data_IF_592112725625
#
_entry.id   IF_592112725625
#
_cell.length_a   1.000
_cell.length_b   1.000
_cell.length_c   1.000
_cell.angle_alpha   90.00
_cell.angle_beta   90.00
_cell.angle_gamma   90.00
#
_symmetry.space_group_name_H-M   'P 1'
#
loop_
_entity.id
_entity.type
_entity.pdbx_description
1 polymer ?
#
# COMPACT_ATOMS: atom_id res chain seq x y z
N UNK A 1 18.26 -24.48 27.31
CA UNK A 1 17.20 -23.71 27.61
C UNK A 1 17.69 -22.14 28.03
N UNK A 2 18.89 -21.29 28.37
CA UNK A 2 18.39 -20.40 27.69
C UNK A 2 19.14 -19.73 26.66
N UNK A 3 19.08 -20.62 25.58
CA UNK A 3 19.58 -20.15 24.11
C UNK A 3 17.84 -20.32 23.35
N UNK A 4 17.20 -21.08 23.71
CA UNK A 4 16.24 -21.06 23.24
C UNK A 4 15.12 -20.12 23.15
N UNK A 5 15.30 -19.15 24.55
CA UNK A 5 14.57 -18.46 24.96
C UNK A 5 14.97 -16.58 24.25
N UNK A 6 15.86 -16.95 23.94
CA UNK A 6 17.00 -15.96 23.01
C UNK A 6 16.04 -16.26 21.53
N UNK A 7 16.12 -17.03 20.68
CA UNK A 7 16.18 -17.33 19.33
C UNK A 7 14.34 -16.87 19.39
N UNK A 8 13.38 -17.41 20.32
CA UNK A 8 12.27 -17.10 20.27
C UNK A 8 11.84 -15.33 20.52
N UNK A 9 12.68 -14.66 21.40
CA UNK A 9 12.51 -13.65 21.10
C UNK A 9 12.85 -12.68 19.65
N UNK A 10 13.94 -13.01 19.14
CA UNK A 10 14.39 -12.55 17.95
C UNK A 10 13.27 -12.80 16.79
N UNK A 11 12.37 -13.81 16.59
CA UNK A 11 11.44 -14.31 15.97
C UNK A 11 10.25 -13.50 15.41
N UNK A 12 9.96 -12.88 17.67
CA UNK A 12 9.14 -12.09 17.22
C UNK A 12 9.23 -10.89 17.21
N UNK A 13 10.19 -10.19 17.56
CA UNK A 13 10.84 -8.64 17.30
C UNK A 13 10.35 -8.32 16.23
N UNK A 14 11.45 -9.88 15.01
CA UNK A 14 11.59 -9.31 13.81
C UNK A 14 10.34 -9.44 12.95
N UNK A 15 9.29 -10.23 13.24
CA UNK A 15 7.60 -10.08 12.48
C UNK A 15 7.16 -8.63 12.91
N UNK A 16 7.64 -8.15 14.30
CA UNK A 16 6.80 -7.13 14.55
C UNK A 16 7.61 -5.41 13.92
N UNK A 17 8.73 -5.67 14.03
CA UNK A 17 9.37 -4.94 12.59
C UNK A 17 9.25 -4.72 11.54
N UNK A 18 8.79 -6.41 10.71
CA UNK A 18 8.20 -6.39 9.39
C UNK A 18 6.75 -5.54 9.26
N UNK A 19 5.59 -6.08 10.57
CA UNK A 19 5.00 -5.31 10.27
C UNK A 19 4.64 -3.56 10.54
N UNK A 20 5.31 -3.46 11.58
CA UNK A 20 5.47 -1.40 11.62
C UNK A 20 5.85 -1.23 10.30
N UNK A 21 6.74 -1.72 10.02
CA UNK A 21 7.85 -1.40 8.28
C UNK A 21 6.74 -1.23 7.46
N UNK A 22 5.66 -2.55 7.04
CA UNK A 22 5.04 -2.16 6.48
C UNK A 22 3.93 -1.03 6.59
N UNK A 23 3.28 -1.26 7.87
CA UNK A 23 2.41 -0.16 7.98
C UNK A 23 2.68 1.48 7.84
N UNK A 24 3.76 1.46 8.36
CA UNK A 24 4.71 2.89 7.79
C UNK A 24 5.14 3.16 6.46
N UNK A 25 4.70 1.89 5.36
CA UNK A 25 5.39 2.16 3.90
C UNK A 25 3.79 2.30 3.96
N UNK A 26 2.52 1.71 4.11
CA UNK A 26 1.22 2.30 3.90
C UNK A 26 0.75 3.41 4.10
N UNK A 27 1.33 3.71 5.21
CA UNK A 27 0.60 5.19 5.45
C UNK A 27 1.06 6.52 4.63
N UNK A 28 2.75 6.18 4.49
CA UNK A 28 3.16 6.65 3.44
C UNK A 28 2.52 6.77 2.08
N UNK A 29 2.34 5.91 1.70
CA UNK A 29 1.54 5.61 0.43
C UNK A 29 0.19 6.43 0.09
N UNK A 30 -0.89 6.41 1.14
CA UNK A 30 -2.09 7.02 1.55
C UNK A 30 -1.82 8.18 1.60
N UNK A 31 -0.60 8.68 2.61
CA UNK A 31 -0.52 10.65 2.56
C UNK A 31 0.07 10.66 1.58
N UNK A 32 0.66 9.83 0.52
CA UNK A 32 1.63 10.71 -1.16
C UNK A 32 -0.14 10.88 -2.05
N UNK A 33 -1.02 9.52 -1.46
CA UNK A 33 -2.28 9.88 -2.83
C UNK A 33 -3.16 11.17 -2.19
N UNK A 34 -3.20 11.56 -0.73
CA UNK A 34 -3.57 12.30 -0.41
C UNK A 34 -3.24 13.69 -0.84
N UNK A 35 -1.90 13.78 -0.44
CA UNK A 35 -1.67 15.06 -1.27
C UNK A 35 -1.19 15.37 -2.89
N UNK A 36 -1.17 14.14 -3.44
CA UNK A 36 -1.55 14.80 -4.85
C UNK A 36 -2.75 15.03 -5.10
N UNK A 37 -3.68 14.68 -4.41
CA UNK A 37 -4.81 14.70 -4.95
C UNK A 37 -5.35 16.34 -4.35
N UNK A 38 -4.95 16.88 -3.14
CA UNK A 38 -4.70 18.59 -2.92
C UNK A 38 -3.46 18.91 -3.89
N UNK A 39 -2.59 18.56 -4.41
CA UNK A 39 -2.06 18.94 -5.21
C UNK A 39 -2.71 19.48 -6.59
N UNK A 40 -3.25 18.40 -7.45
CA UNK A 40 -4.57 18.44 -8.33
C UNK A 40 -5.58 19.54 -8.14
N UNK A 41 -5.88 19.85 -7.19
CA UNK A 41 -7.08 20.17 -7.25
C UNK A 41 -6.75 21.63 -6.69
N UNK A 42 -5.76 22.19 -6.10
CA UNK A 42 -4.74 23.33 -6.50
C UNK A 42 -5.03 23.86 -7.23
N UNK A 43 -4.08 23.03 -8.48
CA UNK A 43 -3.69 23.03 -9.47
C UNK A 43 -4.85 23.52 -10.21
N UNK A 44 -6.04 22.97 -10.33
CA UNK A 44 -7.24 23.40 -11.36
C UNK A 44 -7.52 24.36 -10.82
N UNK A 45 -7.48 24.77 -9.11
CA UNK A 45 -7.95 26.31 -8.93
C UNK A 45 -7.37 27.25 -9.11
N UNK A 46 -6.24 27.08 -9.44
CA UNK A 46 -5.20 28.48 -9.74
C UNK A 46 -5.37 28.42 -11.18
N UNK A 47 -5.67 27.49 -11.74
CA UNK A 47 -5.93 27.74 -13.56
C UNK A 47 -6.74 28.39 -13.77
N UNK A 48 -7.73 28.25 -12.89
CA UNK A 48 -9.42 28.22 -13.23
C UNK A 48 -9.62 29.91 -12.98
N UNK A 49 -8.69 30.51 -11.89
CA UNK A 49 -8.94 31.52 -10.97
C UNK A 49 -7.42 32.36 -12.01
N UNK A 50 -6.59 32.09 -13.21
CA UNK A 50 -5.73 32.36 -13.65
C UNK A 50 -6.54 32.68 -15.71
N UNK A 51 -7.74 31.97 -15.90
CA UNK A 51 -8.66 31.80 -17.14
C UNK A 51 -9.59 32.56 -16.95
N UNK A 52 -10.14 32.81 -15.58
CA UNK A 52 -11.02 34.33 -15.13
C UNK A 52 -10.49 35.37 -15.66
N UNK A 53 -9.57 35.31 -14.96
CA UNK A 53 -8.37 36.89 -14.90
C UNK A 53 -8.24 36.98 -17.00
N UNK A 54 -7.55 36.24 -17.21
CA UNK A 54 -7.75 36.18 -18.52
C UNK A 54 -8.79 36.69 -19.34
N UNK A 55 -10.03 36.31 -18.99
CA UNK A 55 -11.40 36.75 -19.47
C UNK A 55 -11.72 37.93 -19.80
N UNK A 56 -11.70 38.70 -18.26
CA UNK A 56 -11.81 39.90 -17.96
C UNK A 56 -10.65 40.65 -18.43
N UNK A 57 -9.48 40.57 -18.78
CA UNK A 57 -8.16 41.09 -19.27
C UNK A 57 -9.06 41.17 -20.99
N UNK A 58 -9.38 40.36 -21.89
CA UNK A 58 -9.55 40.25 -22.78
C UNK A 58 -11.04 41.14 -23.09
N UNK A 59 -11.66 40.85 -21.89
CA UNK A 59 -13.17 42.34 -21.86
C UNK A 59 -12.78 43.08 -22.47
N UNK A 60 -12.07 43.78 -21.28
CA UNK A 60 -11.28 45.13 -21.56
C UNK A 60 -10.60 45.28 -22.80
N UNK A 61 -9.76 44.77 -23.09
CA UNK A 61 -8.89 44.65 -24.22
C UNK A 61 -10.51 45.15 -25.43
N UNK A 62 -10.87 44.28 -25.85
CA UNK A 62 -12.77 44.20 -26.48
C UNK A 62 -12.90 45.61 -26.57
N UNK A 63 -13.70 46.34 -25.13
CA UNK A 63 -14.42 47.51 -25.21
C UNK A 63 -13.58 48.74 -25.45
N UNK A 64 -11.93 48.41 -24.99
CA UNK A 64 -11.30 49.33 -25.57
C UNK A 64 -11.14 49.63 -26.61
N UNK A 65 -10.52 48.66 -27.57
CA UNK A 65 -10.83 48.31 -29.40
C UNK A 65 -11.82 49.15 -29.62
N UNK A 66 -13.31 48.38 -28.71
CA UNK A 66 -14.80 49.05 -29.27
C UNK A 66 -14.95 50.51 -29.25
N UNK A 67 -14.66 51.26 -28.24
CA UNK A 67 -14.63 52.30 -27.30
C UNK A 67 -13.41 53.33 -28.73
N UNK A 68 -12.23 52.82 -29.29
CA UNK A 68 -11.61 53.28 -30.39
C UNK A 68 -12.32 53.00 -31.61
N UNK A 69 -12.97 52.22 -31.52
CA UNK A 69 -13.86 51.89 -33.36
C UNK A 69 -14.86 53.39 -33.01
N UNK A 70 -16.00 53.08 -32.24
CA UNK A 70 -17.19 53.87 -31.80
C UNK A 70 -16.55 55.37 -32.48
N UNK A 71 -15.30 55.36 -32.72
CA UNK A 71 -15.39 57.36 -33.34
C UNK A 71 -15.40 57.57 -34.56
N UNK A 72 -15.51 56.03 -35.33
CA UNK A 72 -16.07 56.11 -36.75
C UNK A 72 -17.93 56.32 -36.97
N UNK A 73 -17.67 57.10 -37.58
CA UNK A 73 -19.58 57.37 -37.46
C UNK A 73 -20.08 55.76 -38.10
N UNK A 74 -19.60 55.75 -39.05
CA UNK A 74 -20.42 53.78 -39.58
C UNK A 74 -20.49 52.85 -38.25
N UNK A 75 -19.62 52.87 -37.60
CA UNK A 75 -19.95 51.73 -36.07
C UNK A 75 -20.73 52.94 -35.09
N UNK A 76 -20.80 54.05 -34.54
CA UNK A 76 -21.85 54.74 -33.96
C UNK A 76 -23.23 54.62 -34.64
N UNK A 77 -23.94 54.64 -35.88
CA UNK A 77 -24.74 54.07 -36.23
C UNK A 77 -25.13 53.36 -35.98
N UNK A 78 -24.31 51.89 -35.80
CA UNK A 78 -24.42 50.87 -35.38
C UNK A 78 -25.23 50.60 -33.79
N UNK A 79 -25.27 51.45 -32.93
CA UNK A 79 -26.16 51.66 -31.82
C UNK A 79 -25.02 51.47 -30.60
N UNK A 80 -23.46 51.50 -31.10
CA UNK A 80 -22.26 51.67 -30.22
C UNK A 80 -22.48 53.11 -29.24
N UNK A 81 -23.14 52.95 -27.93
CA UNK A 81 -23.02 54.40 -26.94
C UNK A 81 -21.74 54.44 -26.38
N UNK A 82 -20.58 55.40 -26.37
CA UNK A 82 -19.80 55.87 -25.86
C UNK A 82 -19.54 55.70 -23.82
N UNK A 83 -20.65 56.64 -23.58
CA UNK A 83 -20.89 56.89 -22.22
C UNK A 83 -21.19 55.04 -21.59
N UNK A 84 -22.11 54.29 -21.72
CA UNK A 84 -22.22 52.94 -21.81
C UNK A 84 -21.16 52.23 -22.08
N UNK A 85 -20.74 52.19 -22.85
CA UNK A 85 -19.08 51.48 -23.09
C UNK A 85 -18.16 52.13 -22.32
N UNK A 86 -18.28 53.01 -21.35
CA UNK A 86 -17.06 53.44 -20.73
C UNK A 86 -17.68 53.02 -19.45
N UNK A 87 -18.71 52.89 -18.86
CA UNK A 87 -19.23 52.36 -17.65
C UNK A 87 -19.23 50.70 -17.71
N UNK A 88 -19.29 49.99 -18.79
CA UNK A 88 -19.06 48.55 -18.53
C UNK A 88 -17.50 48.25 -18.43
N UNK A 89 -16.64 49.24 -19.48
CA UNK A 89 -15.18 49.27 -18.96
C UNK A 89 -14.85 49.14 -17.53
N UNK A 90 -15.40 50.62 -16.92
CA UNK A 90 -15.58 50.61 -15.49
C UNK A 90 -15.39 49.25 -14.69
N UNK A 91 -17.04 48.46 -14.99
CA UNK A 91 -17.03 47.61 -14.23
C UNK A 91 -16.16 46.17 -14.71
N UNK A 92 -16.11 46.17 -15.34
CA UNK A 92 -14.77 44.93 -16.18
C UNK A 92 -13.39 45.04 -15.49
N UNK A 93 -13.00 46.74 -15.38
CA UNK A 93 -11.77 46.87 -14.76
C UNK A 93 -11.81 46.63 -13.39
N UNK A 94 -13.17 47.06 -12.92
CA UNK A 94 -13.30 46.71 -11.04
C UNK A 94 -13.04 44.80 -11.20
N UNK A 95 -13.98 44.44 -11.83
CA UNK A 95 -13.68 42.77 -11.81
C UNK A 95 -12.08 42.33 -11.94
N UNK A 96 -11.74 42.53 -13.37
CA UNK A 96 -10.53 42.46 -13.40
C UNK A 96 -9.43 42.02 -12.40
N UNK A 97 -9.11 43.59 -11.55
CA UNK A 97 -8.90 43.89 -10.28
C UNK A 97 -8.57 43.16 -9.49
N UNK A 98 -10.30 42.40 -9.32
CA UNK A 98 -10.90 41.93 -7.78
C UNK A 98 -9.88 40.32 -8.07
N UNK A 99 -9.87 39.74 -9.52
CA UNK A 99 -9.93 38.57 -9.90
C UNK A 99 -7.77 38.66 -9.62
N UNK A 100 -7.37 39.75 -10.15
CA UNK A 100 -6.14 40.08 -10.00
C UNK A 100 -5.53 39.65 -8.36
N UNK A 101 -6.14 40.24 -7.57
CA UNK A 101 -6.22 40.09 -5.95
C UNK A 101 -6.28 38.56 -5.48
N UNK A 102 -7.32 38.45 -5.72
CA UNK A 102 -7.51 36.67 -5.55
C UNK A 102 -6.31 36.00 -6.16
N UNK A 103 -5.85 36.07 -7.13
CA UNK A 103 -4.72 35.26 -7.73
C UNK A 103 -3.54 35.55 -7.42
N UNK A 104 -3.16 36.50 -6.93
CA UNK A 104 -2.34 37.51 -6.02
C UNK A 104 -1.83 36.23 -4.45
N UNK A 105 -3.10 36.53 -4.13
CA UNK A 105 -3.47 35.74 -2.65
C UNK A 105 -3.11 34.60 -2.76
N UNK A 106 -3.46 33.82 -3.78
CA UNK A 106 -2.95 32.34 -4.23
C UNK A 106 -1.72 31.94 -4.70
N UNK A 107 -0.87 33.07 -5.43
CA UNK A 107 0.07 33.04 -5.91
C UNK A 107 1.28 33.18 -4.83
N UNK A 108 1.22 34.22 -4.04
CA UNK A 108 1.85 34.24 -2.51
C UNK A 108 2.27 33.15 -1.90
N UNK A 109 1.61 32.25 -1.26
CA UNK A 109 2.30 30.73 -0.49
C UNK A 109 3.13 30.31 -2.00
N UNK A 110 3.10 30.32 -2.99
CA UNK A 110 3.62 29.64 -4.14
C UNK A 110 5.12 30.29 -4.31
N UNK A 111 5.34 31.73 -4.23
CA UNK A 111 6.50 32.29 -4.43
C UNK A 111 7.36 32.65 -2.74
N UNK A 112 6.81 32.24 -2.00
CA UNK A 112 7.32 32.16 -0.69
C UNK A 112 7.62 30.55 -0.14
N UNK A 113 7.37 29.37 -1.25
CA UNK A 113 7.84 28.33 -0.96
C UNK A 113 9.58 28.07 -1.14
N UNK A 114 10.08 27.75 -0.36
CA UNK A 114 11.50 27.20 -0.56
C UNK A 114 11.86 26.72 -1.59
N UNK A 115 10.81 25.78 -1.92
CA UNK A 115 11.05 25.08 -3.55
C UNK A 115 10.74 25.98 -4.99
N UNK A 116 10.58 27.19 -4.76
CA UNK A 116 9.78 27.92 -5.61
C UNK A 116 11.29 28.01 -6.86
N UNK A 117 10.96 27.47 -7.74
CA UNK A 117 12.22 28.11 -8.93
C UNK A 117 12.15 29.62 -9.17
N UNK A 118 13.48 30.01 -9.51
CA UNK A 118 13.79 31.58 -9.73
C UNK A 118 12.74 32.16 -11.17
N UNK A 119 12.68 31.17 -12.13
CA UNK A 119 11.78 30.92 -13.22
C UNK A 119 10.45 31.63 -12.78
N UNK A 120 9.62 31.19 -11.90
CA UNK A 120 8.03 31.06 -10.94
C UNK A 120 7.88 32.36 -10.31
N UNK A 121 9.09 32.74 -9.82
CA UNK A 121 9.28 34.05 -8.77
C UNK A 121 9.34 35.06 -10.30
N UNK A 122 10.07 35.18 -10.77
CA UNK A 122 9.98 36.01 -12.40
C UNK A 122 8.49 36.19 -12.84
N UNK A 123 8.50 35.27 -13.42
CA UNK A 123 6.66 34.82 -14.26
C UNK A 123 5.81 36.09 -13.08
N UNK A 124 6.03 35.59 -12.01
CA UNK A 124 4.51 36.48 -10.85
C UNK A 124 4.83 37.63 -11.30
N UNK A 125 6.11 37.86 -10.33
CA UNK A 125 6.83 39.63 -10.89
C UNK A 125 6.38 40.37 -11.97
N UNK A 126 6.58 39.62 -12.96
CA UNK A 126 6.38 39.98 -14.46
C UNK A 126 4.60 40.27 -14.74
N UNK A 127 3.85 39.30 -14.47
CA UNK A 127 2.46 39.70 -14.67
C UNK A 127 2.11 41.19 -13.21
N UNK A 128 2.83 40.55 -12.56
CA UNK A 128 2.45 42.11 -11.44
C UNK A 128 2.74 43.35 -12.33
N UNK A 129 3.83 43.37 -12.40
CA UNK A 129 4.55 45.13 -13.32
C UNK A 129 3.66 45.10 -14.45
N UNK A 130 3.22 44.02 -15.13
CA UNK A 130 2.58 44.50 -16.55
C UNK A 130 1.38 44.39 -16.12
N UNK A 131 0.36 43.98 -14.91
CA UNK A 131 -0.70 44.03 -14.70
C UNK A 131 -0.86 45.72 -14.27
N UNK A 132 0.19 46.35 -13.25
CA UNK A 132 0.42 47.72 -12.76
C UNK A 132 -0.28 48.72 -13.74
N UNK A 133 0.95 48.19 -15.14
CA UNK A 133 1.17 49.31 -16.14
C UNK A 133 -0.42 49.43 -17.26
N UNK A 134 -1.04 47.77 -17.08
CA UNK A 134 -2.29 48.63 -17.72
C UNK A 134 -2.57 49.10 -16.66
N UNK A 135 -3.24 48.30 -15.84
CA UNK A 135 -4.67 49.35 -15.00
C UNK A 135 -4.38 50.53 -14.25
N UNK A 136 -2.93 50.86 -13.89
CA UNK A 136 -2.84 52.57 -13.97
C UNK A 136 -2.82 53.46 -15.18
N UNK A 137 -3.03 52.66 -16.28
CA UNK A 137 -3.07 53.44 -17.91
C UNK A 137 -4.50 53.24 -17.94
N UNK A 138 -5.43 52.93 -18.07
CA UNK A 138 -6.73 52.41 -17.72
C UNK A 138 -7.12 53.52 -16.83
N UNK A 139 -7.08 53.42 -15.47
CA UNK A 139 -7.83 54.23 -14.42
C UNK A 139 -7.29 55.75 -14.76
N UNK A 140 -6.09 56.03 -15.30
CA UNK A 140 -6.11 57.19 -15.70
C UNK A 140 -6.80 57.73 -16.43
N UNK A 141 -7.05 56.68 -17.85
CA UNK A 141 -8.21 57.11 -18.89
C UNK A 141 -9.71 57.66 -18.23
N UNK A 142 -9.92 56.27 -17.19
CA UNK A 142 -11.23 56.68 -16.74
C UNK A 142 -11.53 57.40 -15.51
N UNK A 143 -10.64 58.02 -15.42
CA UNK A 143 -10.86 59.25 -14.40
C UNK A 143 -11.05 60.56 -15.31
N UNK A 144 -10.34 60.98 -16.40
CA UNK A 144 -10.36 62.17 -17.27
C UNK A 144 -12.19 62.47 -17.40
N UNK A 145 -12.58 63.77 -17.44
CA UNK A 145 -13.92 64.09 -17.56
C UNK A 145 -14.32 64.58 -19.45
N UNK A 146 -13.62 63.85 -20.04
CA UNK A 146 -13.43 64.23 -21.48
C UNK A 146 -13.82 62.59 -21.62
N UNK A 147 -15.66 62.44 -22.34
CA UNK A 147 -15.83 61.52 -22.89
C UNK A 147 -15.63 60.79 -23.94
N UNK A 148 -15.14 62.24 -24.88
CA UNK A 148 -14.63 62.00 -26.21
C UNK A 148 -13.81 61.50 -26.77
N UNK A 149 -12.77 60.95 -26.11
CA UNK A 149 -11.34 60.76 -27.04
C UNK A 149 -10.38 59.70 -25.92
N UNK A 150 -10.22 58.41 -26.55
CA UNK A 150 -9.52 57.76 -26.20
C UNK A 150 -8.13 58.32 -26.30
N UNK A 151 -7.25 57.83 -25.65
CA UNK A 151 -5.95 58.33 -26.02
C UNK A 151 -4.93 57.57 -26.58
N UNK A 152 -4.34 57.47 -27.68
CA UNK A 152 -3.26 56.32 -28.21
C UNK A 152 -2.30 55.53 -27.13
N UNK A 153 -2.27 56.30 -26.07
CA UNK A 153 -1.67 56.00 -25.37
C UNK A 153 -2.45 54.39 -24.45
N UNK A 154 -3.42 54.73 -24.32
CA UNK A 154 -4.32 53.77 -23.63
C UNK A 154 -4.83 52.82 -24.66
N UNK A 155 -4.92 53.00 -26.14
CA UNK A 155 -4.92 52.18 -27.08
C UNK A 155 -4.04 51.47 -27.34
N UNK A 156 -2.75 51.66 -27.47
CA UNK A 156 -1.59 51.12 -27.38
C UNK A 156 -1.41 49.82 -25.83
N UNK A 157 -1.83 50.52 -24.52
CA UNK A 157 -1.75 49.68 -23.66
C UNK A 157 -1.51 48.16 -24.13
N UNK A 158 -2.50 48.15 -24.38
CA UNK A 158 -2.94 46.30 -25.37
C UNK A 158 -2.85 46.16 -26.37
N UNK A 159 -2.19 46.88 -27.53
CA UNK A 159 -1.43 46.77 -28.61
C UNK A 159 -0.18 46.51 -29.26
N UNK A 160 0.67 47.05 -27.70
CA UNK A 160 2.36 46.65 -28.42
C UNK A 160 2.66 45.28 -28.13
N UNK A 161 2.56 45.08 -29.34
CA UNK A 161 3.93 43.96 -30.30
C UNK A 161 4.20 43.09 -28.74
N UNK A 162 3.65 41.93 -29.00
CA UNK A 162 3.83 40.24 -28.42
C UNK A 162 5.03 39.66 -27.70
N UNK A 163 5.71 40.40 -26.94
CA UNK A 163 7.03 39.84 -26.84
C UNK A 163 6.91 40.89 -25.18
N UNK A 164 6.67 41.73 -24.82
CA UNK A 164 6.03 42.56 -23.41
C UNK A 164 4.62 43.07 -23.41
N UNK A 165 4.07 42.06 -22.98
CA UNK A 165 1.97 41.94 -23.29
C UNK A 165 2.15 41.12 -22.21
N UNK A 166 0.58 41.93 -21.07
CA UNK A 166 0.28 41.27 -20.33
C UNK A 166 0.26 39.40 -20.67
N UNK A 167 -0.68 39.55 -21.93
CA UNK A 167 -0.92 38.13 -22.48
C UNK A 167 0.33 37.08 -22.53
N UNK A 168 1.89 37.85 -23.03
CA UNK A 168 2.70 36.86 -22.81
C UNK A 168 3.23 36.65 -21.18
N UNK A 169 3.05 37.92 -20.21
CA UNK A 169 3.49 37.45 -18.70
C UNK A 169 2.47 36.35 -18.60
N UNK A 170 1.17 36.79 -18.74
CA UNK A 170 0.34 35.23 -18.38
C UNK A 170 0.59 33.94 -19.18
N UNK A 171 1.05 33.83 -20.04
CA UNK A 171 1.45 33.04 -20.90
C UNK A 171 2.69 32.28 -20.13
N UNK A 172 3.91 32.77 -19.41
CA UNK A 172 4.99 32.55 -19.24
C UNK A 172 4.47 31.83 -17.75
N UNK A 173 3.69 32.92 -16.81
CA UNK A 173 2.90 32.37 -15.45
C UNK A 173 2.60 30.67 -15.79
N UNK A 174 1.62 30.76 -16.32
CA UNK A 174 0.96 29.65 -16.47
C UNK A 174 2.03 27.93 -17.17
N UNK A 175 2.97 28.55 -17.53
CA UNK A 175 4.47 27.69 -18.19
C UNK A 175 4.97 27.10 -17.35
N UNK A 176 5.35 28.37 -16.10
CA UNK A 176 6.00 28.20 -14.89
C UNK A 176 5.03 27.57 -14.09
N UNK A 177 3.99 27.85 -13.72
CA UNK A 177 2.97 26.93 -12.87
C UNK A 177 2.83 25.46 -13.18
N UNK A 178 2.74 25.23 -14.64
CA UNK A 178 2.29 24.11 -15.55
C UNK A 178 4.01 23.03 -14.74
N UNK A 179 4.90 23.99 -15.06
CA UNK A 179 6.13 23.02 -14.83
C UNK A 179 6.52 22.62 -13.09
N UNK A 180 6.20 23.75 -12.75
CA UNK A 180 6.17 23.13 -10.82
C UNK A 180 5.63 22.54 -10.64
N UNK A 181 4.07 22.33 -10.99
CA UNK A 181 2.98 21.24 -10.55
C UNK A 181 3.74 19.75 -11.40
N UNK A 182 4.10 19.81 -12.37
CA UNK A 182 4.77 18.95 -12.87
C UNK A 182 5.90 17.96 -12.25
N UNK A 183 7.12 19.10 -11.86
CA UNK A 183 7.85 18.36 -10.26
C UNK A 183 7.58 18.23 -9.51
N UNK A 184 6.63 18.69 -8.95
CA UNK A 184 6.08 18.54 -7.79
C UNK A 184 5.03 16.68 -7.94
N UNK A 185 4.64 16.83 -8.67
CA UNK A 185 3.92 15.76 -9.41
C UNK A 185 4.86 14.50 -9.26
N UNK A 186 5.93 14.58 -9.74
CA UNK A 186 6.94 13.61 -10.31
C UNK A 186 7.90 13.39 -8.98
N UNK A 187 8.00 14.32 -8.29
CA UNK A 187 8.72 14.18 -6.61
C UNK A 187 7.60 12.77 -5.95
N UNK A 188 6.17 13.21 -5.99
CA UNK A 188 5.30 12.50 -5.01
C UNK A 188 5.19 11.22 -5.24
N UNK A 189 4.70 10.60 -6.89
CA UNK A 189 5.13 9.91 -7.41
C UNK A 189 6.22 9.12 -7.60
N UNK A 190 7.52 9.39 -6.98
CA UNK A 190 8.49 9.05 -6.96
C UNK A 190 8.53 8.54 -5.40
N UNK A 191 8.14 9.53 -4.34
CA UNK A 191 8.09 8.93 -3.43
C UNK A 191 7.01 7.26 -2.67
N UNK A 192 6.04 7.46 -3.82
CA UNK A 192 4.51 6.68 -3.86
C UNK A 192 5.53 5.55 -4.12
N UNK A 193 6.28 5.22 -5.30
CA UNK A 193 6.63 3.92 -5.90
C UNK A 193 8.06 3.64 -5.07
N UNK A 194 8.63 4.29 -4.34
CA UNK A 194 9.84 3.78 -3.55
C UNK A 194 9.10 3.28 -2.37
N UNK A 195 7.86 4.08 -1.50
CA UNK A 195 7.34 3.21 -0.62
C UNK A 195 6.72 2.00 -1.38
N UNK A 196 5.77 2.25 -2.01
CA UNK A 196 5.32 1.17 -2.62
C UNK A 196 6.08 0.06 -2.73
N UNK A 197 7.50 0.08 -3.53
CA UNK A 197 8.43 -0.66 -3.52
C UNK A 197 9.42 -1.68 -2.23
N UNK A 198 8.94 -0.73 -1.10
CA UNK A 198 9.86 -1.08 0.04
C UNK A 198 8.73 -1.81 0.62
N UNK A 199 7.43 -1.82 0.27
CA UNK A 199 6.02 -2.47 0.99
C UNK A 199 6.28 -3.67 0.30
N UNK A 200 6.50 -3.73 -0.94
CA UNK A 200 6.60 -5.30 -1.64
C UNK A 200 7.95 -6.14 -1.20
N UNK A 201 8.99 -5.26 -0.90
CA UNK A 201 10.23 -6.09 -0.72
C UNK A 201 9.50 -6.70 0.97
N UNK A 202 9.28 -5.89 1.64
CA UNK A 202 8.82 -6.03 3.24
C UNK A 202 7.85 -7.29 2.86
N UNK A 203 6.93 -7.43 2.07
CA UNK A 203 5.87 -8.49 2.31
C UNK A 203 6.76 -10.19 1.32
N UNK A 204 7.56 -9.65 0.15
CA UNK A 204 8.45 -10.92 0.07
C UNK A 204 9.38 -11.57 1.02
N UNK A 205 9.62 -10.47 2.02
CA UNK A 205 10.13 -11.41 2.74
C UNK A 205 9.98 -11.79 4.28
N UNK A 206 8.53 -11.38 4.21
CA UNK A 206 7.08 -11.79 5.38
C UNK A 206 6.62 -13.45 4.46
N UNK A 207 6.67 -13.40 3.47
CA UNK A 207 6.15 -14.75 3.02
C UNK A 207 7.62 -15.60 3.05
N UNK A 208 8.57 -15.21 2.51
CA UNK A 208 9.82 -15.58 3.01
C UNK A 208 10.33 -16.44 3.78
N UNK A 209 10.18 -15.61 4.92
CA UNK A 209 10.13 -15.80 6.42
C UNK A 209 9.38 -16.98 6.74
N UNK A 210 8.16 -16.41 6.83
CA UNK A 210 6.62 -17.08 6.65
C UNK A 210 7.05 -18.82 6.33
N UNK A 211 7.59 -18.98 5.19
CA UNK A 211 8.28 -20.29 4.18
C UNK A 211 8.92 -20.59 4.92
N UNK A 212 10.18 -19.99 5.43
CA UNK A 212 11.40 -20.61 5.90
C UNK A 212 11.04 -21.27 7.27
N UNK A 213 10.12 -20.81 8.34
CA UNK A 213 9.53 -21.22 9.38
C UNK A 213 8.99 -21.89 9.83
N UNK A 214 7.91 -21.64 8.77
CA UNK A 214 6.27 -22.89 9.32
C UNK A 214 6.81 -24.07 8.09
N UNK A 215 6.42 -23.39 6.92
CA UNK A 215 6.59 -24.61 5.93
C UNK A 215 7.83 -25.71 4.89
N UNK A 216 8.81 -25.32 5.25
CA UNK A 216 10.22 -26.26 5.29
C UNK A 216 10.13 -27.06 6.41
N UNK A 217 10.09 -26.79 7.69
CA UNK A 217 9.92 -27.75 8.92
C UNK A 217 9.36 -28.41 8.71
N UNK A 218 7.87 -28.03 8.10
CA UNK A 218 7.02 -28.88 8.02
C UNK A 218 7.05 -30.39 7.19
N UNK A 219 7.47 -29.60 5.64
CA UNK A 219 7.77 -30.39 4.74
C UNK A 219 9.16 -31.71 5.14
N UNK A 220 9.91 -31.07 6.09
CA UNK A 220 10.94 -31.75 6.61
C UNK A 220 10.56 -33.12 7.41
N UNK A 221 9.82 -32.80 8.24
CA UNK A 221 8.65 -33.53 8.94
C UNK A 221 7.83 -34.63 8.94
N UNK A 222 7.31 -34.52 7.73
CA UNK A 222 6.79 -35.45 6.61
C UNK A 222 7.63 -35.97 5.82
N UNK A 223 8.74 -35.46 5.06
CA UNK A 223 9.40 -36.28 4.78
C UNK A 223 10.01 -37.38 5.88
N UNK A 224 10.45 -37.51 6.96
CA UNK A 224 11.20 -37.71 7.92
C UNK A 224 9.88 -38.89 8.67
N UNK A 225 8.77 -38.60 8.45
CA UNK A 225 8.01 -39.54 8.66
C UNK A 225 7.90 -41.05 7.72
N UNK A 226 7.55 -40.34 6.10
CA UNK A 226 7.90 -41.21 5.62
C UNK A 226 9.24 -42.01 4.88
N UNK A 227 10.51 -41.27 5.70
CA UNK A 227 11.89 -42.08 5.14
C UNK A 227 11.58 -43.49 6.17
N UNK A 228 12.37 -44.29 5.73
CA UNK A 228 12.59 -45.93 6.69
C UNK A 228 14.44 -45.80 7.06
N UNK A 229 14.97 -44.93 6.24
CA UNK A 229 16.43 -45.03 5.96
C UNK A 229 17.07 -44.20 7.56
N UNK A 230 17.62 -45.23 8.12
CA UNK A 230 18.35 -44.29 9.59
C UNK A 230 19.43 -43.29 9.13
N UNK A 231 19.93 -43.49 8.64
CA UNK A 231 20.69 -41.90 8.47
C UNK A 231 20.58 -40.95 7.62
N UNK A 232 19.13 -40.84 6.32
CA UNK A 232 18.55 -39.62 6.44
C UNK A 232 18.03 -39.16 7.56
N UNK A 233 16.93 -40.05 8.38
CA UNK A 233 15.96 -39.61 9.83
C UNK A 233 17.27 -39.11 10.28
N UNK A 234 18.46 -39.53 10.80
CA UNK A 234 19.10 -38.77 12.14
C UNK A 234 19.49 -37.59 11.61
N UNK A 235 19.76 -37.63 10.39
CA UNK A 235 20.47 -35.86 9.48
C UNK A 235 19.13 -35.22 9.86
N UNK A 236 18.04 -35.66 9.76
CA UNK A 236 16.50 -34.66 9.54
C UNK A 236 16.10 -34.14 10.98
N UNK A 237 16.53 -35.58 12.02
CA UNK A 237 16.03 -35.38 13.40
C UNK A 237 17.05 -33.97 14.06
N UNK A 238 18.63 -34.53 13.72
CA UNK A 238 19.58 -33.06 14.32
C UNK A 238 19.12 -32.35 14.02
N UNK A 239 18.65 -31.64 12.38
CA UNK A 239 17.95 -30.17 12.12
C UNK A 239 16.76 -29.82 12.89
N UNK A 240 16.26 -31.30 13.45
CA UNK A 240 14.05 -30.39 13.73
C UNK A 240 14.59 -29.89 15.58
N UNK A 241 15.38 -30.88 16.01
CA UNK A 241 15.78 -30.44 17.34
C UNK A 241 16.47 -29.36 17.88
N UNK A 242 16.68 -28.34 16.85
CA UNK A 242 17.04 -26.59 17.52
C UNK A 242 16.10 -26.04 16.84
N UNK A 243 14.50 -26.43 16.19
CA UNK A 243 13.89 -25.52 15.91
C UNK A 243 12.54 -25.38 17.21
N UNK A 244 11.59 -24.62 16.46
CA UNK A 244 10.15 -24.83 17.39
C UNK A 244 9.71 -26.05 17.36
N UNK A 245 9.92 -26.84 16.17
CA UNK A 245 9.35 -28.34 15.58
C UNK A 245 9.81 -29.42 15.91
N UNK A 246 11.04 -29.17 17.08
CA UNK A 246 11.80 -30.33 17.56
C UNK A 246 10.83 -31.11 19.11
N UNK A 247 10.23 -30.44 19.65
CA UNK A 247 9.60 -30.72 20.75
C UNK A 247 8.39 -32.16 20.19
N UNK A 248 7.52 -31.18 19.19
CA UNK A 248 6.70 -32.38 18.08
C UNK A 248 7.38 -33.42 17.71
N UNK A 249 8.31 -32.83 16.56
CA UNK A 249 9.32 -34.44 16.06
C UNK A 249 9.55 -35.49 17.47
N UNK A 250 9.88 -34.81 18.65
CA UNK A 250 9.83 -36.06 20.14
C UNK A 250 9.13 -36.20 19.91
N UNK A 251 7.73 -36.36 20.71
CA UNK A 251 6.50 -36.54 20.65
C UNK A 251 5.71 -37.72 19.42
N UNK A 252 6.52 -37.35 18.74
CA UNK A 252 5.89 -38.20 17.24
C UNK A 252 6.95 -39.08 17.10
N UNK A 253 8.30 -39.10 17.44
CA UNK A 253 9.48 -40.56 17.91
C UNK A 253 8.83 -41.44 18.78
N UNK A 254 8.63 -40.74 20.50
CA UNK A 254 7.46 -41.86 21.25
C UNK A 254 6.73 -42.63 20.66
N UNK A 255 5.50 -41.88 19.75
CA UNK A 255 4.71 -42.32 19.41
C UNK A 255 4.88 -43.40 18.60
N UNK A 256 5.46 -43.18 17.53
CA UNK A 256 6.15 -44.69 16.82
C UNK A 256 6.71 -45.73 17.49
N UNK A 257 7.91 -45.54 18.23
CA UNK A 257 8.15 -46.45 18.84
C UNK A 257 7.34 -47.45 19.72
N UNK A 258 6.06 -46.44 20.18
CA UNK A 258 5.53 -46.87 20.95
C UNK A 258 4.37 -48.38 20.13
N UNK A 259 4.17 -47.77 18.65
CA UNK A 259 3.45 -48.24 17.66
C UNK A 259 4.22 -49.43 17.58
N UNK A 260 5.51 -49.83 17.06
CA UNK A 260 6.44 -50.56 16.74
C UNK A 260 6.41 -51.65 17.92
N UNK A 261 6.58 -51.22 19.11
CA UNK A 261 6.44 -52.20 20.11
C UNK A 261 4.97 -52.89 20.19
N UNK A 262 4.23 -52.25 20.63
CA UNK A 262 2.66 -53.06 19.93
C UNK A 262 2.19 -53.66 18.95
N UNK A 263 3.07 -53.39 18.06
CA UNK A 263 3.22 -54.18 16.29
C UNK A 263 3.96 -55.55 16.86
N UNK A 264 5.62 -55.45 17.29
CA UNK A 264 6.24 -56.66 17.60
C UNK A 264 5.10 -57.66 18.90
N UNK A 265 4.47 -56.72 19.60
CA UNK A 265 3.68 -57.69 20.91
C UNK A 265 2.78 -58.42 20.11
N UNK A 266 1.46 -57.63 19.42
CA UNK A 266 1.03 -58.47 18.82
C UNK A 266 1.34 -59.14 17.78
N UNK A 267 2.67 -58.83 17.00
CA UNK A 267 3.03 -60.62 15.94
C UNK A 267 3.00 -61.22 16.99
N UNK A 268 3.99 -61.12 18.07
CA UNK A 268 4.87 -62.41 18.81
C UNK A 268 3.21 -62.82 19.31
N UNK A 269 2.26 -62.67 19.58
CA UNK A 269 0.90 -62.88 20.22
C UNK A 269 0.21 -64.07 19.18
N UNK A 270 0.39 -63.17 17.84
CA UNK A 270 -0.55 -64.16 17.15
C UNK A 270 0.72 -65.30 16.27
N UNK A 271 2.16 -64.96 16.45
CA UNK A 271 2.35 -66.17 16.31
C UNK A 271 2.80 -67.32 17.48
N UNK A 272 2.09 -67.17 18.38
CA UNK A 272 1.83 -68.46 19.41
C UNK A 272 3.37 -68.60 20.66
N UNK A 273 4.02 -67.24 20.35
CA UNK A 273 4.96 -66.69 21.14
C UNK A 273 4.66 -66.09 22.20
N UNK A 274 5.65 -66.28 23.50
CA UNK A 274 5.21 -65.59 24.47
C UNK A 274 5.89 -64.19 25.07
N UNK A 275 5.09 -63.10 24.33
CA UNK A 275 5.64 -61.96 24.43
C UNK A 275 6.20 -60.87 25.76
N UNK A 276 7.04 -60.26 25.77
CA UNK A 276 7.70 -59.50 27.16
C UNK A 276 6.54 -58.37 27.17
N UNK A 277 6.02 -58.07 28.49
CA UNK A 277 5.23 -57.25 28.54
C UNK A 277 5.54 -55.55 28.19
N UNK A 278 4.66 -55.10 27.74
CA UNK A 278 5.32 -53.57 27.02
C UNK A 278 5.51 -52.82 28.23
N UNK A 279 6.75 -52.00 28.55
CA UNK A 279 7.31 -51.07 29.28
C UNK A 279 6.42 -49.92 29.53
N UNK A 280 6.26 -49.43 30.86
CA UNK A 280 5.09 -48.37 31.21
C UNK A 280 6.46 -46.98 30.71
N UNK A 281 5.58 -46.31 30.11
CA UNK A 281 6.74 -44.47 29.78
C UNK A 281 5.83 -43.75 30.97
N UNK A 282 4.62 -43.85 31.53
CA UNK A 282 4.25 -42.92 32.62
C UNK A 282 3.15 -44.01 33.46
N UNK A 283 3.26 -43.71 34.49
CA UNK A 283 2.89 -44.41 36.02
C UNK A 283 1.03 -44.96 35.60
N UNK A 284 0.60 -44.52 35.01
CA UNK A 284 -1.20 -44.94 34.58
C UNK A 284 -1.10 -45.12 33.01
N UNK A 285 -0.16 -45.69 32.02
CA UNK A 285 0.05 -45.93 31.05
C UNK A 285 -1.15 -47.11 30.57
N UNK A 286 -2.00 -46.19 29.95
CA UNK A 286 -3.38 -47.51 29.19
C UNK A 286 -2.91 -48.36 28.90
N UNK A 287 -2.29 -48.81 27.88
CA UNK A 287 -1.56 -49.50 26.83
C UNK A 287 -1.15 -50.80 27.71
N UNK A 288 -0.01 -50.23 28.46
CA UNK A 288 0.71 -51.08 29.34
C UNK A 288 -0.08 -52.05 30.15
N UNK A 289 -1.51 -51.51 31.21
CA UNK A 289 -2.38 -52.01 31.63
C UNK A 289 -2.96 -53.04 30.55
N UNK A 290 -3.55 -52.70 29.54
CA UNK A 290 -3.76 -53.64 28.48
C UNK A 290 -3.40 -54.88 28.11
N UNK A 291 -2.12 -54.30 27.87
CA UNK A 291 -1.06 -56.01 27.89
C UNK A 291 -0.67 -56.69 28.69
N UNK A 292 -0.77 -56.21 30.00
CA UNK A 292 -0.57 -57.18 31.44
C UNK A 292 -1.88 -57.93 31.28
N UNK A 293 -3.11 -57.02 31.18
CA UNK A 293 -4.80 -58.14 31.07
C UNK A 293 -4.24 -59.24 29.95
N UNK A 294 -4.31 -58.56 28.50
CA UNK A 294 -4.08 -59.70 27.78
C UNK A 294 -3.17 -60.95 28.05
N UNK A 295 -1.96 -60.76 27.91
CA UNK A 295 -0.93 -62.06 28.52
C UNK A 295 -1.41 -62.77 29.87
N UNK A 296 -2.19 -61.99 30.73
CA UNK A 296 -2.83 -63.03 31.95
C UNK A 296 -3.85 -64.31 31.08
N UNK A 297 -4.90 -63.26 30.60
CA UNK A 297 -5.68 -64.04 29.67
C UNK A 297 -5.31 -65.12 28.98
N UNK A 298 -4.40 -64.71 28.06
CA UNK A 298 -4.03 -65.46 27.54
C UNK A 298 -3.26 -67.11 28.20
N UNK A 299 -2.42 -66.77 29.03
CA UNK A 299 -1.78 -67.74 29.83
C UNK A 299 -3.10 -68.33 30.67
N UNK A 300 -4.16 -67.78 31.30
CA UNK A 300 -5.35 -68.65 31.80
C UNK A 300 -6.09 -69.50 30.57
N UNK A 301 -5.72 -69.11 29.83
CA UNK A 301 -6.40 -69.87 28.26
C UNK A 301 -5.61 -71.53 27.93
N UNK A 302 -4.71 -70.74 27.97
CA UNK A 302 -3.40 -71.92 27.64
C UNK A 302 -3.17 -73.03 29.21
N UNK A 303 -3.37 -72.53 29.98
CA UNK A 303 -3.40 -73.04 31.01
C UNK A 303 -4.57 -74.62 31.33
N UNK A 304 -5.69 -73.32 31.12
CA UNK A 304 -7.06 -74.42 30.72
C UNK A 304 -6.85 -75.19 29.93
N UNK A 305 -6.22 -75.02 28.51
CA UNK A 305 -6.84 -76.00 27.65
C UNK A 305 -5.58 -77.15 27.62
N UNK A 306 -4.44 -76.98 28.33
CA UNK A 306 -3.23 -77.99 28.80
C UNK A 306 -3.83 -78.86 30.08
N UNK A 307 -5.35 -78.25 30.91
CA UNK A 307 -5.84 -78.84 31.72
C UNK A 307 -6.89 -79.75 31.22
N UNK A 308 -7.51 -79.20 30.14
CA UNK A 308 -8.32 -80.06 29.05
C UNK A 308 -7.85 -80.99 28.69
N UNK A 309 -6.90 -80.94 28.03
CA UNK A 309 -5.78 -82.20 27.34
C UNK A 309 -5.27 -83.21 28.18
N UNK A 310 -5.18 -83.04 29.66
CA UNK A 310 -4.89 -83.84 31.19
C UNK A 310 -6.23 -84.62 31.47
N UNK A 311 -7.56 -84.38 31.12
CA UNK A 311 -8.26 -84.64 31.86
C UNK A 311 -9.51 -84.61 29.85
N UNK A 312 -9.15 -85.79 29.33
CA UNK A 312 -10.37 -86.40 28.02
C UNK A 312 -11.53 -85.20 28.00
N UNK A 313 -11.82 -84.17 28.29
CA UNK A 313 -13.05 -82.91 27.80
C UNK A 313 -12.98 -82.82 26.31
N UNK A 314 -14.25 -82.60 26.26
CA UNK A 314 -14.07 -81.83 25.13
C UNK A 314 -13.45 -80.51 25.36
N UNK A 315 -12.53 -80.11 24.49
CA UNK A 315 -12.58 -78.66 23.97
C UNK A 315 -14.15 -78.36 23.44
N UNK A 316 -14.43 -77.80 23.85
CA UNK A 316 -15.31 -77.08 23.45
C UNK A 316 -14.53 -75.27 22.47
N UNK A 317 -14.04 -75.43 21.67
CA UNK A 317 -14.01 -74.31 20.93
C UNK A 317 -14.74 -74.40 19.67
N UNK A 318 -15.66 -74.33 19.22
CA UNK A 318 -16.18 -75.03 17.94
C UNK A 318 -15.69 -73.57 16.58
N UNK A 319 -14.39 -74.18 16.10
CA UNK A 319 -13.87 -73.56 15.24
C UNK A 319 -14.53 -74.12 14.02
N UNK A 320 -15.81 -74.11 13.77
CA UNK A 320 -16.74 -74.58 12.64
C UNK A 320 -17.72 -73.72 12.12
N UNK A 321 -16.73 -72.60 11.50
CA UNK A 321 -17.16 -71.82 10.24
C UNK A 321 -16.45 -71.17 9.27
N UNK A 322 -16.43 -72.41 8.26
CA UNK A 322 -16.19 -72.48 6.76
C UNK A 322 -16.58 -73.72 6.25
N UNK A 323 -17.51 -74.08 5.51
CA UNK A 323 -18.27 -73.21 4.47
C UNK A 323 -19.59 -73.84 4.11
N UNK A 324 -20.54 -72.60 3.35
CA UNK A 324 -21.57 -73.15 2.57
C UNK A 324 -22.87 -71.91 3.43
N UNK A 325 -23.65 -71.51 2.96
CA UNK A 325 -24.01 -70.90 1.79
C UNK A 325 -24.43 -69.48 1.83
#
# INVERSE_FOLDING_TARGET
MQSDERRFRWDTVGYWLLGLSLFVGLWRTWQAHQSSQQVMLQQCQLLQRLTRFQMEVVHCDRLVATLGASRSAAVRIGGANPSMLRLELQARLAGAEREFRQLRAALKPLSQASDSSSTMHWAIVRVEAEWLSVYSSLETYLRRPDESHINLETLHTFNLTRQDNLYAAVASLHQAVSLWYRSRMQMLNRQRNLSLGVCLIVVGLWFGWSWYFLVRPAQLMSRWLQTEDSVAREVIQRYLRGTRWGPLAWTLLQQRQRLLEVERFMRDLAMGRTPEPLTPLEPNDRLTRSSFWLLRRVEECCRAGSAAKQYNLPCAFDSGHRDEL
#
